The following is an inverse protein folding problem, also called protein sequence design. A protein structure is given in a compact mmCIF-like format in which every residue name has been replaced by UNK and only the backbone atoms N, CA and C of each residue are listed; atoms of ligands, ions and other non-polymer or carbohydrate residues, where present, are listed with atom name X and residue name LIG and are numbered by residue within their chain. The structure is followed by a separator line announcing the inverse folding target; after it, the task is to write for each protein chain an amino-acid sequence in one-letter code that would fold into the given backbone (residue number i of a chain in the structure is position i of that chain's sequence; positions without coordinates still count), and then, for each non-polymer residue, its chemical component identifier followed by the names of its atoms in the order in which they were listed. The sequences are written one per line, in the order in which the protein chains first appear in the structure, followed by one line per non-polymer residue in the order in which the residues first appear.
data_IF_815411747236
#
_entry.id   IF_815411747236
#
_cell.length_a   1.000
_cell.length_b   1.000
_cell.length_c   1.000
_cell.angle_alpha   90.00
_cell.angle_beta   90.00
_cell.angle_gamma   90.00
#
_symmetry.space_group_name_H-M   'P 1'
#
loop_
_entity.id
_entity.type
_entity.pdbx_description
1 polymer ?
#
# COMPACT_ATOMS: atom_id res chain seq x y z
N UNK A 1 -6.94 -38.13 26.89
CA UNK A 1 -6.05 -38.26 26.21
C UNK A 1 -6.35 -37.76 24.94
N UNK A 2 -7.28 -38.26 23.91
CA UNK A 2 -7.79 -37.74 22.40
C UNK A 2 -7.69 -35.64 22.73
N UNK A 3 -8.65 -35.28 23.75
CA UNK A 3 -8.58 -33.71 23.95
C UNK A 3 -6.80 -33.05 23.37
N UNK A 4 -5.85 -34.04 24.45
CA UNK A 4 -4.93 -33.10 24.33
C UNK A 4 -3.74 -33.55 22.51
N UNK A 5 -4.10 -34.08 22.25
CA UNK A 5 -3.62 -35.00 21.11
C UNK A 5 -4.45 -33.75 20.02
N UNK A 6 -5.56 -33.80 20.43
CA UNK A 6 -6.51 -32.55 18.94
C UNK A 6 -5.54 -30.89 19.28
N UNK A 7 -6.01 -30.59 20.45
CA UNK A 7 -5.17 -29.12 20.13
C UNK A 7 -3.59 -29.31 20.07
N UNK A 8 -2.52 -30.34 20.01
CA UNK A 8 -1.63 -30.48 19.30
C UNK A 8 -1.46 -30.51 17.81
N UNK A 9 -2.09 -31.33 17.42
CA UNK A 9 -2.80 -31.17 16.09
C UNK A 9 -3.21 -29.61 15.29
N UNK A 10 -4.22 -29.07 16.15
CA UNK A 10 -4.65 -27.55 15.89
C UNK A 10 -2.93 -26.64 15.82
N UNK A 11 -2.36 -26.89 17.37
CA UNK A 11 -0.94 -26.12 17.03
C UNK A 11 0.02 -25.88 15.76
N UNK A 12 0.02 -27.47 15.34
CA UNK A 12 0.90 -27.62 14.49
C UNK A 12 0.56 -27.55 13.19
N UNK A 13 -1.11 -27.24 12.99
CA UNK A 13 -2.02 -26.57 11.68
C UNK A 13 -1.58 -25.45 11.26
N UNK A 14 -1.99 -25.00 12.89
CA UNK A 14 -2.39 -23.18 13.01
C UNK A 14 -0.16 -22.30 12.59
N UNK A 15 0.88 -23.15 12.84
CA UNK A 15 1.64 -22.78 12.65
C UNK A 15 2.67 -22.96 11.21
N UNK A 16 1.99 -23.03 10.42
CA UNK A 16 2.54 -23.16 8.74
C UNK A 16 1.71 -21.83 7.97
N UNK A 17 0.25 -22.26 8.70
CA UNK A 17 -0.70 -20.68 8.27
C UNK A 17 -0.11 -19.61 8.83
N UNK A 18 0.38 -19.22 10.06
CA UNK A 18 1.24 -18.10 10.77
C UNK A 18 2.20 -17.83 9.65
N UNK A 19 2.99 -18.81 9.54
CA UNK A 19 4.52 -18.57 8.74
C UNK A 19 3.66 -18.30 7.06
N UNK A 20 2.88 -18.42 6.87
CA UNK A 20 2.36 -18.18 5.18
C UNK A 20 2.02 -16.83 5.09
N UNK A 21 1.45 -16.88 6.19
CA UNK A 21 0.46 -14.96 6.83
C UNK A 21 1.61 -13.85 6.66
N UNK A 22 2.35 -14.21 7.19
CA UNK A 22 3.94 -13.31 7.69
C UNK A 22 4.75 -12.95 5.97
N UNK A 23 4.77 -13.99 6.07
CA UNK A 23 5.33 -13.88 4.23
C UNK A 23 4.41 -13.44 3.30
N UNK A 24 3.14 -13.53 3.29
CA UNK A 24 2.02 -12.83 2.42
C UNK A 24 2.90 -11.41 2.78
N UNK A 25 2.25 -11.16 4.00
CA UNK A 25 2.51 -9.88 4.60
C UNK A 25 3.41 -8.70 4.24
N UNK A 26 5.10 -9.60 4.04
CA UNK A 26 6.23 -9.46 3.60
C UNK A 26 6.14 -8.95 2.62
N UNK A 27 5.65 -9.89 1.31
CA UNK A 27 5.44 -9.54 -0.13
C UNK A 27 4.37 -8.50 -0.13
N UNK A 28 3.63 -8.64 0.17
CA UNK A 28 2.40 -7.33 -0.12
C UNK A 28 3.19 -5.80 0.27
N UNK A 29 4.16 -5.82 1.21
CA UNK A 29 4.70 -4.50 1.82
C UNK A 29 5.95 -4.55 0.78
N UNK A 30 6.69 -5.36 0.19
CA UNK A 30 7.42 -4.82 -1.10
C UNK A 30 6.38 -4.59 -2.26
N UNK A 31 5.72 -5.11 -3.12
CA UNK A 31 4.73 -4.76 -3.88
C UNK A 31 4.17 -3.53 -3.63
N UNK A 32 3.49 -3.07 -2.52
CA UNK A 32 2.81 -1.93 -2.45
C UNK A 32 3.88 -0.56 -1.77
N UNK A 33 4.97 -0.92 -1.68
CA UNK A 33 6.32 -0.06 -1.89
C UNK A 33 6.77 0.32 -3.63
N UNK A 34 6.24 -0.94 -4.16
CA UNK A 34 6.75 -0.86 -5.48
C UNK A 34 5.45 -0.10 -6.44
N UNK A 35 4.67 -0.55 -6.05
CA UNK A 35 3.47 -0.03 -6.74
C UNK A 35 3.14 1.54 -6.48
N UNK A 36 2.87 1.92 -5.12
CA UNK A 36 3.13 3.21 -4.46
C UNK A 36 4.05 4.79 -4.96
N UNK A 37 5.26 3.76 -5.66
CA UNK A 37 6.43 4.75 -6.43
C UNK A 37 6.15 4.63 -7.95
N UNK A 38 5.67 3.75 -8.60
CA UNK A 38 5.25 3.73 -10.10
C UNK A 38 3.73 4.49 -10.06
N UNK A 39 3.55 4.55 -9.38
CA UNK A 39 2.00 5.27 -9.83
C UNK A 39 2.35 6.94 -9.21
N UNK A 40 3.48 7.08 -8.25
CA UNK A 40 3.66 8.25 -7.82
C UNK A 40 4.35 8.92 -9.11
N UNK A 41 5.14 8.10 -10.20
CA UNK A 41 5.76 8.34 -11.24
C UNK A 41 4.92 8.80 -12.43
N UNK A 42 3.82 7.73 -12.19
CA UNK A 42 2.55 8.30 -13.56
C UNK A 42 1.92 8.96 -13.05
N UNK A 43 1.53 9.43 -12.03
CA UNK A 43 0.74 10.91 -11.81
C UNK A 43 1.88 12.02 -11.57
N UNK A 44 3.14 11.89 -11.63
CA UNK A 44 4.00 13.00 -12.02
C UNK A 44 4.10 13.02 -13.84
N UNK A 45 4.20 12.34 -14.57
CA UNK A 45 4.47 11.94 -15.66
C UNK A 45 3.50 12.46 -16.03
N UNK A 46 2.25 12.32 -15.90
CA UNK A 46 0.66 12.66 -16.19
C UNK A 46 0.90 14.24 -16.28
N UNK A 47 1.16 14.80 -14.91
CA UNK A 47 0.92 15.83 -14.98
C UNK A 47 1.89 16.77 -15.67
N UNK A 48 3.22 16.30 -15.83
CA UNK A 48 4.35 17.00 -16.90
C UNK A 48 3.93 16.73 -18.47
N UNK A 49 2.98 16.11 -18.52
CA UNK A 49 2.43 15.96 -20.02
C UNK A 49 1.54 16.74 -20.22
N UNK A 50 0.49 17.04 -18.83
CA UNK A 50 -0.19 18.37 -18.88
C UNK A 50 0.07 19.54 -19.15
N UNK A 51 1.49 20.03 -18.51
CA UNK A 51 1.72 21.14 -18.24
C UNK A 51 2.51 21.18 -19.98
N UNK A 52 3.10 20.39 -20.04
CA UNK A 52 3.50 20.51 -21.98
C UNK A 52 2.38 20.59 -23.01
N UNK A 53 1.42 19.70 -22.96
CA UNK A 53 0.15 19.72 -23.77
C UNK A 53 -0.20 21.98 -23.76
N UNK A 54 -0.41 22.15 -22.68
CA UNK A 54 -0.57 23.30 -22.32
C UNK A 54 0.12 24.34 -22.94
N UNK A 55 1.56 24.50 -22.61
CA UNK A 55 2.80 25.08 -23.15
C UNK A 55 2.96 25.51 -24.57
N UNK A 56 2.86 24.10 -25.24
CA UNK A 56 2.94 23.71 -26.47
C UNK A 56 1.82 23.95 -27.40
N UNK A 57 0.42 24.44 -26.18
CA UNK A 57 -1.21 24.72 -27.00
C UNK A 57 -1.58 23.12 -28.14
N UNK A 58 -1.13 22.11 -27.66
CA UNK A 58 -1.42 20.71 -28.30
C UNK A 58 -3.11 20.59 -28.23
N UNK A 59 -3.45 20.65 -27.10
CA UNK A 59 -4.98 20.03 -26.71
C UNK A 59 -5.79 22.09 -26.20
N UNK A 60 -7.10 21.50 -26.03
CA UNK A 60 -7.50 22.15 -25.96
C UNK A 60 -7.76 22.17 -24.25
N UNK A 61 -7.86 23.51 -23.39
CA UNK A 61 -7.86 24.00 -22.16
C UNK A 61 -8.49 23.02 -21.71
N UNK A 62 -9.77 22.13 -22.22
CA UNK A 62 -10.41 21.34 -20.66
C UNK A 62 -9.80 20.14 -20.63
N UNK A 63 -9.43 20.01 -21.92
CA UNK A 63 -8.56 18.49 -21.75
C UNK A 63 -7.30 18.25 -21.17
N UNK A 64 -6.56 19.45 -20.81
CA UNK A 64 -5.44 19.56 -20.52
C UNK A 64 -5.49 19.33 -18.61
N UNK A 65 -6.86 20.08 -18.34
CA UNK A 65 -7.30 20.50 -17.38
C UNK A 65 -7.78 19.26 -16.64
N UNK A 66 -8.71 18.06 -17.19
CA UNK A 66 -8.62 16.71 -16.94
C UNK A 66 -7.56 15.55 -17.00
N UNK A 67 -6.57 15.98 -17.48
CA UNK A 67 -5.52 15.08 -17.66
C UNK A 67 -4.99 15.28 -16.75
N UNK A 68 -4.69 16.77 -15.86
CA UNK A 68 -4.04 17.12 -14.74
C UNK A 68 -5.02 17.00 -13.63
N UNK A 69 -6.11 17.18 -13.75
CA UNK A 69 -6.82 16.36 -12.15
C UNK A 69 -6.97 15.05 -12.01
N UNK A 70 -6.71 14.02 -13.18
CA UNK A 70 -6.47 12.51 -13.38
C UNK A 70 -4.82 12.60 -12.75
N UNK A 71 -4.06 13.04 -12.92
CA UNK A 71 -2.78 13.43 -12.38
C UNK A 71 -2.13 13.07 -10.63
N UNK A 72 -3.07 14.28 -10.60
CA UNK A 72 -3.14 14.59 -9.16
C UNK A 72 -3.74 13.97 -8.33
N UNK A 73 -5.03 13.25 -9.17
CA UNK A 73 -5.60 12.21 -8.13
C UNK A 73 -5.01 10.72 -8.27
N UNK A 74 -4.35 10.15 -9.40
CA UNK A 74 -3.26 9.27 -9.21
C UNK A 74 -2.36 9.11 -8.31
N UNK A 75 -1.57 10.83 -8.06
CA UNK A 75 -0.24 10.96 -7.42
C UNK A 75 -1.04 10.94 -5.92
N UNK A 76 -2.35 11.76 -5.75
CA UNK A 76 -2.46 11.91 -4.02
C UNK A 76 -3.20 10.22 -3.89
N UNK A 77 -3.73 9.38 -4.35
CA UNK A 77 -4.30 7.85 -4.20
C UNK A 77 -3.31 7.06 -3.13
N UNK A 78 -1.88 7.36 -4.22
CA UNK A 78 -0.88 6.70 -4.26
C UNK A 78 -0.25 6.96 -2.64
N UNK A 79 -0.20 8.80 -2.42
CA UNK A 79 0.33 9.26 -1.04
C UNK A 79 -0.65 8.60 0.18
N UNK A 80 -1.71 8.85 0.35
CA UNK A 80 -2.71 8.29 1.09
C UNK A 80 -2.87 6.76 1.15
N UNK A 81 -2.79 5.87 0.33
CA UNK A 81 -2.67 4.53 0.25
C UNK A 81 -1.13 4.29 1.33
N UNK A 82 -0.12 4.93 0.83
CA UNK A 82 1.21 4.79 1.71
C UNK A 82 0.62 5.41 3.37
N UNK A 83 0.00 6.46 3.25
CA UNK A 83 0.23 6.84 4.82
C UNK A 83 -1.06 5.88 6.16
N UNK A 84 -1.93 5.62 5.37
CA UNK A 84 -2.56 4.45 5.93
C UNK A 84 -1.87 3.52 6.47
N UNK A 85 -1.27 2.71 5.48
CA UNK A 85 0.24 1.92 6.05
C UNK A 85 1.04 2.31 7.05
N UNK A 86 1.32 3.09 7.04
CA UNK A 86 1.96 3.82 7.46
C UNK A 86 1.10 3.82 9.45
N UNK A 87 0.11 4.65 9.33
CA UNK A 87 -0.10 4.36 10.54
C UNK A 87 -0.62 3.32 10.98
N UNK A 88 -1.43 2.18 9.98
CA UNK A 88 -1.10 0.56 10.72
C UNK A 88 -0.03 0.13 11.24
N UNK A 89 1.45 -0.11 10.59
CA UNK A 89 2.55 -0.18 10.72
C UNK A 89 2.82 0.34 12.51
N UNK A 90 2.80 1.59 12.17
CA UNK A 90 2.75 2.41 13.22
C UNK A 90 1.93 1.62 14.41
N UNK A 91 0.62 1.54 14.87
CA UNK A 91 -0.66 1.16 15.68
C UNK A 91 0.14 -0.22 16.07
N UNK A 92 0.49 -1.30 14.64
CA UNK A 92 0.85 -2.28 14.96
C UNK A 92 2.12 -2.55 16.35
N UNK A 93 3.06 -1.32 16.09
CA UNK A 93 4.10 -1.21 17.06
C UNK A 93 3.86 -0.89 18.60
N UNK A 94 2.79 -0.15 18.46
CA UNK A 94 2.19 0.02 19.94
C UNK A 94 1.64 -0.66 20.63
N UNK A 95 0.97 -1.42 19.79
CA UNK A 95 0.42 -2.75 20.28
C UNK A 95 1.16 -3.18 20.95
N UNK A 96 1.97 -3.66 20.10
CA UNK A 96 3.12 -5.21 20.69
C UNK A 96 3.92 -4.26 21.72
N UNK A 97 3.97 -2.66 21.99
CA UNK A 97 4.81 -2.22 23.21
C UNK A 97 3.82 -2.56 24.29
N UNK A 98 2.55 -2.47 24.32
CA UNK A 98 1.64 -2.18 25.35
C UNK A 98 1.86 -3.77 25.82
N UNK A 99 1.76 -4.55 25.11
CA UNK A 99 1.40 -6.19 26.05
C UNK A 99 2.68 -6.59 26.35
N UNK A 100 3.75 -5.98 25.69
CA UNK A 100 5.42 -6.41 26.26
C UNK A 100 5.37 -5.93 27.67
N UNK A 101 4.44 -4.72 28.21
CA UNK A 101 5.00 -3.95 29.70
C UNK A 101 4.13 -5.06 30.59
N UNK A 102 3.07 -5.82 30.20
CA UNK A 102 2.07 -6.56 30.84
C UNK A 102 3.32 -7.78 31.45
#
# INVERSE_FOLDING_TARGET
MLRKILRCCLKVALIPIFILLKMMKGLCNLIQLFSGWLLRLLGLITLATAVACWLFRIEGTSEVIRMGIVGVGVFALSVIGELIIAGIMLLEILVKQAISKE
#
